data_IF_700153741633
#
_entry.id   IF_700153741633
#
_cell.length_a   1.000
_cell.length_b   1.000
_cell.length_c   1.000
_cell.angle_alpha   90.00
_cell.angle_beta   90.00
_cell.angle_gamma   90.00
#
_symmetry.space_group_name_H-M   'P 1'
#
loop_
_entity.id
_entity.type
_entity.pdbx_description
1 polymer ?
#
# COMPACT_ATOMS: atom_id res chain seq x y z
N UNK A 1 -47.43 17.05 61.50
CA UNK A 1 -47.31 18.08 60.30
C UNK A 1 -46.52 18.44 59.98
N UNK A 2 -45.93 17.47 58.78
CA UNK A 2 -45.00 17.18 57.67
C UNK A 2 -45.60 17.82 56.30
N UNK A 3 -45.13 19.02 56.47
CA UNK A 3 -45.02 20.11 54.96
C UNK A 3 -44.28 19.79 54.58
N UNK A 4 -43.99 19.19 53.47
CA UNK A 4 -42.90 19.00 52.74
C UNK A 4 -42.76 20.35 51.65
N UNK A 5 -41.19 21.32 51.99
CA UNK A 5 -41.78 22.39 51.22
C UNK A 5 -40.90 22.05 49.72
N UNK A 6 -40.92 21.13 49.59
CA UNK A 6 -40.61 20.65 47.66
C UNK A 6 -41.41 20.48 46.85
N UNK A 7 -41.46 21.68 46.20
CA UNK A 7 -42.14 21.68 44.82
C UNK A 7 -42.26 20.92 44.17
N UNK A 8 -43.31 19.64 43.60
CA UNK A 8 -43.06 18.83 42.61
C UNK A 8 -42.57 19.12 41.30
N UNK A 9 -43.08 20.17 40.79
CA UNK A 9 -42.22 20.55 39.54
C UNK A 9 -40.94 20.58 39.18
N UNK A 10 -40.26 21.35 40.31
CA UNK A 10 -38.79 21.29 40.38
C UNK A 10 -38.02 19.61 40.46
N UNK A 11 -38.85 18.49 41.18
CA UNK A 11 -38.39 16.91 41.51
C UNK A 11 -38.63 16.89 39.61
N UNK A 12 -39.97 16.91 39.10
CA UNK A 12 -39.67 16.33 37.53
C UNK A 12 -38.23 17.15 36.80
N UNK A 13 -38.47 18.36 37.00
CA UNK A 13 -37.15 19.21 36.02
C UNK A 13 -35.44 18.24 36.99
N UNK A 14 -35.27 18.08 37.42
CA UNK A 14 -34.19 17.48 38.41
C UNK A 14 -34.04 16.13 37.63
N UNK A 15 -34.81 15.37 37.86
CA UNK A 15 -35.37 14.00 37.37
C UNK A 15 -35.20 13.85 35.80
N UNK A 16 -35.77 14.74 35.05
CA UNK A 16 -36.15 15.12 33.59
C UNK A 16 -34.20 15.19 33.16
N UNK A 17 -33.54 16.19 33.91
CA UNK A 17 -31.93 16.60 33.57
C UNK A 17 -31.13 15.54 33.88
N UNK A 18 -31.19 14.97 34.99
CA UNK A 18 -31.02 13.19 35.75
C UNK A 18 -31.02 12.16 34.12
N UNK A 19 -31.86 11.76 33.72
CA UNK A 19 -32.35 11.10 32.62
C UNK A 19 -31.61 11.55 31.28
N UNK A 20 -31.36 12.98 30.81
CA UNK A 20 -30.66 13.47 29.96
C UNK A 20 -29.07 13.47 29.87
N UNK A 21 -28.93 13.49 30.94
CA UNK A 21 -27.19 13.18 31.33
C UNK A 21 -26.76 11.62 31.35
N UNK A 22 -28.07 10.84 31.88
CA UNK A 22 -27.11 9.45 31.50
C UNK A 22 -27.73 8.84 29.89
N UNK A 23 -28.57 9.43 29.41
CA UNK A 23 -28.90 9.42 27.91
C UNK A 23 -27.78 10.05 27.15
N UNK A 24 -27.50 10.97 27.23
CA UNK A 24 -26.25 11.55 26.74
C UNK A 24 -24.97 10.80 26.70
N UNK A 25 -24.49 10.15 28.37
CA UNK A 25 -23.65 8.81 28.31
C UNK A 25 -23.78 8.07 27.60
N UNK A 26 -24.82 7.42 27.52
CA UNK A 26 -25.00 6.20 26.73
C UNK A 26 -25.52 6.24 25.29
N UNK A 27 -25.60 7.18 24.94
CA UNK A 27 -25.85 7.51 23.32
C UNK A 27 -23.93 7.87 23.02
N UNK A 28 -23.24 8.57 23.79
CA UNK A 28 -21.66 8.73 23.17
C UNK A 28 -21.21 7.78 23.56
N UNK A 29 -21.53 6.62 24.20
CA UNK A 29 -20.48 5.60 24.40
C UNK A 29 -20.97 4.39 23.38
N UNK A 30 -22.67 4.69 22.59
CA UNK A 30 -22.58 3.83 21.46
C UNK A 30 -21.83 4.06 20.18
N UNK A 31 -21.79 5.46 20.21
CA UNK A 31 -21.50 5.95 18.45
C UNK A 31 -20.07 5.92 18.90
N UNK A 32 -19.40 5.46 20.03
CA UNK A 32 -17.84 5.42 19.74
C UNK A 32 -17.72 4.18 20.15
N UNK A 33 -18.44 3.07 20.18
CA UNK A 33 -18.48 1.74 19.63
C UNK A 33 -18.33 1.50 18.33
N UNK A 34 -19.66 2.16 18.18
CA UNK A 34 -19.83 1.87 16.46
C UNK A 34 -18.91 2.37 15.44
N UNK A 35 -18.36 3.77 15.56
CA UNK A 35 -17.08 4.48 14.80
C UNK A 35 -16.12 3.61 14.70
N UNK A 36 -15.79 2.49 16.06
CA UNK A 36 -14.49 1.89 16.46
C UNK A 36 -14.92 0.89 15.00
N UNK A 37 -16.01 0.37 15.39
CA UNK A 37 -16.53 -0.99 14.55
C UNK A 37 -15.61 -0.68 13.22
N UNK A 38 -16.49 0.65 13.08
CA UNK A 38 -16.76 0.92 11.64
C UNK A 38 -14.59 1.21 10.92
N UNK A 39 -14.41 1.62 11.81
CA UNK A 39 -13.04 1.67 11.36
C UNK A 39 -12.10 0.39 11.17
N UNK A 40 -12.45 -0.72 12.02
CA UNK A 40 -12.12 -2.15 12.29
C UNK A 40 -12.41 -2.50 11.14
N UNK A 41 -14.05 -2.60 10.95
CA UNK A 41 -13.70 -2.77 9.40
C UNK A 41 -13.18 -2.33 7.96
N UNK A 42 -13.34 -1.30 7.88
CA UNK A 42 -12.71 -0.43 7.03
C UNK A 42 -11.02 -0.85 6.79
N UNK A 43 -10.48 -0.92 7.82
CA UNK A 43 -9.21 -1.42 7.80
C UNK A 43 -8.86 -2.80 7.22
N UNK A 44 -9.69 -3.79 7.87
CA UNK A 44 -9.79 -5.46 7.04
C UNK A 44 -9.98 -5.30 5.74
N UNK A 45 -11.14 -4.52 5.06
CA UNK A 45 -11.56 -4.69 3.93
C UNK A 45 -10.16 -4.22 3.68
N UNK A 46 -9.85 -3.28 3.42
CA UNK A 46 -8.65 -2.59 2.84
C UNK A 46 -7.73 -3.66 2.78
N UNK A 47 -7.30 -4.64 3.46
CA UNK A 47 -6.37 -5.37 3.72
C UNK A 47 -6.89 -7.03 2.64
N UNK A 48 -7.93 -7.25 3.02
CA UNK A 48 -8.95 -8.36 2.38
C UNK A 48 -8.68 -8.11 0.46
N UNK A 49 -8.60 -6.20 0.18
CA UNK A 49 -8.64 -6.09 -0.96
C UNK A 49 -7.25 -6.51 -1.50
N UNK A 50 -6.17 -5.69 -0.41
CA UNK A 50 -4.97 -5.82 -0.92
C UNK A 50 -4.33 -7.12 -1.36
N UNK A 51 -4.55 -8.12 -0.24
CA UNK A 51 -4.25 -9.50 -0.34
C UNK A 51 -4.74 -10.02 -2.11
N UNK A 52 -6.56 -9.69 -2.08
CA UNK A 52 -7.38 -10.76 -3.35
C UNK A 52 -6.63 -9.87 -4.40
N UNK A 53 -6.23 -8.50 -4.46
CA UNK A 53 -5.30 -8.00 -5.93
C UNK A 53 -4.08 -8.88 -6.08
N UNK A 54 -3.53 -9.29 -4.74
CA UNK A 54 -1.94 -9.56 -5.02
C UNK A 54 -1.91 -11.15 -5.49
N UNK A 55 -3.10 -11.65 -4.52
CA UNK A 55 -3.29 -12.92 -5.48
C UNK A 55 -3.72 -12.74 -6.88
N UNK A 56 -4.52 -12.25 -7.16
CA UNK A 56 -4.50 -12.32 -8.67
C UNK A 56 -3.78 -11.94 -9.73
N UNK A 57 -2.48 -10.86 -9.04
CA UNK A 57 -1.42 -11.10 -9.73
C UNK A 57 -0.77 -11.98 -10.16
N UNK A 58 -0.44 -12.72 -8.67
CA UNK A 58 0.32 -14.01 -8.48
C UNK A 58 -0.26 -15.15 -9.35
N UNK A 59 -1.26 -15.45 -9.11
CA UNK A 59 -2.07 -16.48 -10.09
C UNK A 59 -1.89 -16.31 -11.39
N UNK A 60 -2.40 -14.93 -12.00
CA UNK A 60 -1.70 -14.29 -13.28
C UNK A 60 -0.45 -14.51 -14.01
N UNK A 61 1.23 -14.33 -12.74
CA UNK A 61 2.42 -14.78 -13.20
C UNK A 61 2.43 -16.32 -13.15
N UNK A 62 1.60 -16.99 -11.98
CA UNK A 62 1.62 -18.41 -12.41
C UNK A 62 1.27 -19.55 -13.62
N UNK A 63 -0.10 -18.64 -14.07
CA UNK A 63 -0.86 -19.09 -15.66
C UNK A 63 0.54 -18.43 -16.92
N UNK A 64 0.76 -17.33 -16.42
CA UNK A 64 2.04 -16.81 -17.77
C UNK A 64 3.24 -17.87 -17.37
N UNK A 65 3.50 -18.40 -16.70
CA UNK A 65 4.77 -19.17 -16.53
C UNK A 65 4.70 -20.55 -16.85
N UNK A 66 3.50 -20.15 -16.28
CA UNK A 66 2.98 -22.21 -16.90
C UNK A 66 2.94 -22.09 -18.69
N UNK A 67 2.94 -21.47 -18.96
CA UNK A 67 2.39 -21.21 -20.63
C UNK A 67 3.53 -21.38 -21.52
N UNK A 68 3.24 -21.55 -23.16
CA UNK A 68 3.66 -21.63 -24.09
C UNK A 68 4.84 -20.19 -24.31
N UNK A 69 3.97 -19.52 -24.36
CA UNK A 69 4.75 -18.12 -24.84
C UNK A 69 5.51 -17.92 -23.60
N UNK A 70 5.78 -18.02 -22.33
CA UNK A 70 6.76 -17.83 -21.34
C UNK A 70 8.21 -18.54 -21.96
N UNK A 71 7.26 -19.81 -22.31
CA UNK A 71 9.20 -20.75 -22.66
C UNK A 71 9.19 -20.16 -23.94
N UNK A 72 8.57 -19.92 -25.21
CA UNK A 72 8.84 -19.02 -26.39
C UNK A 72 10.18 -17.97 -26.15
N UNK A 73 9.87 -17.07 -24.93
CA UNK A 73 10.21 -16.07 -24.75
C UNK A 73 11.57 -16.12 -24.05
N UNK A 74 11.47 -17.17 -23.30
CA UNK A 74 12.55 -17.79 -22.52
C UNK A 74 13.65 -18.39 -24.15
N UNK A 75 13.33 -19.04 -24.53
CA UNK A 75 13.92 -19.78 -25.57
C UNK A 75 14.93 -18.30 -26.74
N UNK A 76 14.33 -17.43 -26.82
CA UNK A 76 14.20 -16.66 -28.01
C UNK A 76 15.69 -15.55 -27.13
N UNK A 77 14.90 -15.28 -26.09
CA UNK A 77 16.00 -14.15 -25.12
C UNK A 77 17.26 -14.93 -24.57
N UNK A 78 17.19 -15.74 -23.91
CA UNK A 78 18.32 -16.66 -22.50
C UNK A 78 18.25 -17.77 -23.22
N UNK A 79 17.44 -18.66 -24.19
CA UNK A 79 17.82 -19.44 -24.80
C UNK A 79 19.21 -19.57 -25.87
N UNK A 80 18.77 -18.21 -26.72
CA UNK A 80 19.00 -18.12 -28.08
C UNK A 80 18.56 -19.08 -29.00
N UNK A 81 18.12 -19.52 -28.83
CA UNK A 81 17.77 -20.75 -29.55
C UNK A 81 16.62 -19.79 -31.11
N UNK A 82 16.59 -20.53 -31.93
CA UNK A 82 15.65 -19.88 -33.81
C UNK A 82 15.54 -20.60 -33.85
N UNK A 83 14.53 -20.53 -34.92
CA UNK A 83 13.13 -21.28 -35.78
C UNK A 83 13.46 -21.09 -37.21
N UNK A 84 13.07 -22.07 -37.57
CA UNK A 84 13.09 -22.50 -38.93
C UNK A 84 12.84 -20.99 -40.09
N UNK A 85 14.23 -20.85 -40.30
CA UNK A 85 13.91 -19.39 -41.39
C UNK A 85 15.02 -18.41 -40.69
N UNK A 86 14.96 -18.51 -39.56
CA UNK A 86 15.66 -17.29 -38.54
C UNK A 86 17.25 -17.38 -39.54
N UNK A 87 17.96 -15.82 -39.33
CA UNK A 87 19.21 -16.38 -39.62
C UNK A 87 20.34 -15.57 -38.30
N UNK A 88 20.60 -16.36 -37.88
CA UNK A 88 21.67 -15.78 -36.40
C UNK A 88 22.45 -14.93 -36.66
N UNK A 89 22.61 -13.56 -36.78
CA UNK A 89 23.70 -12.50 -37.04
C UNK A 89 24.51 -12.30 -36.01
N UNK A 90 25.63 -12.75 -36.16
CA UNK A 90 26.60 -12.50 -35.48
C UNK A 90 27.83 -10.88 -35.57
N UNK A 91 27.12 -10.11 -35.05
CA UNK A 91 27.63 -8.57 -35.38
C UNK A 91 29.49 -8.85 -35.40
N UNK A 92 30.09 -9.07 -36.26
CA UNK A 92 31.34 -9.18 -36.64
C UNK A 92 32.01 -7.64 -36.51
N UNK A 93 32.73 -6.95 -35.47
CA UNK A 93 33.47 -5.78 -36.25
C UNK A 93 33.87 -5.79 -37.00
N UNK A 94 33.87 -4.39 -38.12
CA UNK A 94 34.93 -3.96 -38.97
C UNK A 94 35.91 -3.91 -39.03
N UNK A 95 36.79 -4.79 -39.37
CA UNK A 95 38.30 -4.87 -39.37
C UNK A 95 38.94 -3.12 -40.06
N UNK A 96 39.68 -2.30 -38.45
CA UNK A 96 39.92 -1.21 -38.58
C UNK A 96 38.78 -0.08 -37.85
N UNK A 97 38.04 -0.63 -37.54
CA UNK A 97 36.76 0.30 -36.87
C UNK A 97 37.59 0.16 -35.34
N UNK A 98 37.54 1.91 -35.12
CA UNK A 98 37.80 1.06 -32.98
C UNK A 98 36.74 1.00 -32.48
N UNK A 99 37.27 0.09 -31.45
CA UNK A 99 36.14 -0.76 -30.36
C UNK A 99 34.43 0.13 -30.20
N UNK A 100 34.00 -0.44 -30.37
CA UNK A 100 33.01 0.33 -29.68
C UNK A 100 32.90 0.62 -27.95
N UNK A 101 33.53 1.71 -27.47
CA UNK A 101 33.92 1.89 -26.25
C UNK A 101 32.63 1.78 -25.19
N UNK A 102 32.11 0.72 -24.94
CA UNK A 102 31.06 0.93 -24.39
C UNK A 102 31.60 1.82 -23.13
N UNK A 103 30.03 2.70 -22.63
CA UNK A 103 29.52 3.37 -21.80
C UNK A 103 29.85 3.19 -20.79
N UNK A 104 31.14 3.76 -20.20
CA UNK A 104 31.48 3.96 -19.06
C UNK A 104 30.01 3.71 -17.63
N UNK A 105 30.20 2.74 -17.05
CA UNK A 105 28.36 2.74 -16.22
C UNK A 105 29.16 3.93 -15.56
N UNK A 106 27.96 5.08 -15.94
CA UNK A 106 27.86 6.44 -14.69
C UNK A 106 27.79 5.29 -13.00
N UNK A 107 29.08 5.87 -12.56
CA UNK A 107 29.02 5.69 -10.59
C UNK A 107 27.83 6.04 -9.98
N UNK A 108 27.13 4.35 -10.05
CA UNK A 108 25.78 4.53 -8.99
C UNK A 108 26.64 5.74 -7.86
N UNK A 109 25.63 6.38 -7.78
CA UNK A 109 25.51 7.43 -6.72
C UNK A 109 25.82 7.04 -5.30
N UNK A 110 26.39 7.38 -4.42
CA UNK A 110 26.39 6.33 -3.09
C UNK A 110 25.62 6.67 -2.59
N UNK A 111 24.40 5.62 -1.64
CA UNK A 111 23.31 6.29 -1.32
C UNK A 111 23.63 6.99 -0.24
N UNK A 112 23.34 8.38 0.25
CA UNK A 112 23.71 8.75 1.21
C UNK A 112 23.00 8.48 2.62
N UNK A 113 23.48 8.50 3.19
CA UNK A 113 22.89 8.07 5.08
C UNK A 113 22.19 8.80 5.07
N UNK A 114 20.88 8.40 5.90
CA UNK A 114 19.73 9.28 6.50
C UNK A 114 20.24 10.38 7.00
N UNK A 115 21.31 10.73 7.91
CA UNK A 115 21.84 11.97 8.80
C UNK A 115 22.46 12.84 7.53
N UNK A 116 23.08 12.52 6.41
CA UNK A 116 23.75 13.27 5.69
C UNK A 116 22.68 13.81 5.06
N UNK A 117 21.55 13.20 4.43
CA UNK A 117 20.78 13.96 3.97
C UNK A 117 20.15 15.11 4.56
N UNK A 118 19.32 14.77 5.71
CA UNK A 118 19.00 15.79 7.21
C UNK A 118 19.98 16.74 7.28
N UNK A 119 21.12 16.74 7.26
CA UNK A 119 22.41 17.75 7.64
C UNK A 119 22.17 18.64 6.32
N UNK A 120 22.25 18.08 4.75
CA UNK A 120 21.89 19.18 3.19
C UNK A 120 21.06 19.53 3.48
N UNK A 121 19.84 19.23 4.16
CA UNK A 121 18.44 19.73 3.77
C UNK A 121 18.29 21.09 4.52
N UNK A 122 18.93 21.25 5.61
CA UNK A 122 18.71 22.29 6.69
C UNK A 122 20.13 23.01 6.79
N UNK A 123 21.48 22.80 6.00
CA UNK A 123 22.55 23.36 5.94
C UNK A 123 23.17 23.62 4.53
N UNK A 124 22.47 23.46 3.43
CA UNK A 124 23.40 23.57 2.15
C UNK A 124 22.48 24.02 1.40
N UNK A 125 22.59 25.30 1.07
CA UNK A 125 21.52 26.20 -0.08
C UNK A 125 22.70 25.74 -1.54
#
# INVERSE_FOLDING_TARGET
MFKSPISFRRVLIFASVFILILFVIEFNSRLEESNRLNKQLEQVQALATEAMQTQIALQTQVAYAASDAAVEEWARNEGHYILPGDQPVIPLGIPGSEPIVAPTPQPIPTPMQNWEIWWTLFFND
#
